data_IF_037357202873
#
_entry.id   IF_037357202873
#
_cell.length_a   1.000
_cell.length_b   1.000
_cell.length_c   1.000
_cell.angle_alpha   90.00
_cell.angle_beta   90.00
_cell.angle_gamma   90.00
#
_symmetry.space_group_name_H-M   'P 1'
#
loop_
_entity.id
_entity.type
_entity.pdbx_description
1 polymer ?
#
# COMPACT_ATOMS: atom_id res chain seq x y z
N UNK A 1 12.97 17.85 83.94
CA UNK A 1 14.26 16.88 84.20
C UNK A 1 13.67 15.77 84.00
N UNK A 2 14.03 15.01 82.79
CA UNK A 2 13.89 14.13 82.65
C UNK A 2 14.61 13.53 81.75
N UNK A 3 15.75 12.57 81.76
CA UNK A 3 17.23 12.08 81.44
C UNK A 3 16.32 10.98 79.95
N UNK A 4 17.43 11.34 78.91
CA UNK A 4 17.21 10.25 77.34
C UNK A 4 17.88 8.59 78.31
N UNK A 5 16.64 7.81 77.62
CA UNK A 5 17.14 6.23 77.03
C UNK A 5 18.45 6.48 76.17
N UNK A 6 19.47 5.70 76.31
CA UNK A 6 20.17 5.32 75.15
C UNK A 6 19.72 3.96 74.62
N UNK A 7 19.40 3.71 73.26
CA UNK A 7 19.20 2.25 72.88
C UNK A 7 20.21 2.86 72.02
N UNK A 8 21.08 1.38 72.51
CA UNK A 8 22.06 0.52 71.59
C UNK A 8 21.31 -0.05 70.24
N UNK A 9 21.53 -0.12 69.30
CA UNK A 9 21.49 -0.88 68.40
C UNK A 9 22.18 -1.89 67.27
N UNK A 10 22.25 -3.31 67.99
CA UNK A 10 23.32 -4.18 67.52
C UNK A 10 23.00 -4.63 66.12
N UNK A 11 23.90 -4.24 65.00
CA UNK A 11 24.28 -4.32 63.61
C UNK A 11 24.39 -5.35 62.99
N UNK A 12 23.34 -6.64 62.95
CA UNK A 12 23.47 -7.47 62.42
C UNK A 12 24.16 -7.66 60.82
N UNK A 13 25.40 -7.41 60.30
CA UNK A 13 25.45 -7.49 59.08
C UNK A 13 25.52 -9.67 58.21
N UNK A 14 24.73 -9.19 57.89
CA UNK A 14 24.78 -10.55 56.66
C UNK A 14 25.34 -10.61 55.76
N UNK A 15 26.66 -11.40 55.30
CA UNK A 15 27.11 -11.44 54.23
C UNK A 15 26.24 -12.47 53.31
N UNK A 16 25.71 -11.63 52.77
CA UNK A 16 25.41 -12.08 51.44
C UNK A 16 26.53 -13.08 50.39
N UNK A 17 26.90 -14.13 50.36
CA UNK A 17 27.70 -14.54 49.29
C UNK A 17 27.17 -14.22 47.77
N UNK A 18 27.52 -13.69 46.84
CA UNK A 18 27.31 -13.66 45.11
C UNK A 18 27.45 -14.83 44.57
N UNK A 19 26.75 -15.78 44.36
CA UNK A 19 27.36 -16.71 43.05
C UNK A 19 27.05 -15.69 41.75
N UNK A 20 27.45 -15.80 40.78
CA UNK A 20 27.31 -15.35 39.39
C UNK A 20 26.50 -15.83 38.95
N UNK A 21 25.32 -15.78 38.61
CA UNK A 21 24.08 -16.34 37.76
C UNK A 21 24.62 -15.58 36.25
N UNK A 22 25.58 -16.85 35.93
CA UNK A 22 25.42 -16.50 34.46
C UNK A 22 24.61 -17.06 33.31
N UNK A 23 22.98 -15.71 33.51
CA UNK A 23 22.02 -15.73 32.95
C UNK A 23 22.41 -15.29 31.11
N UNK A 24 22.74 -16.94 30.41
CA UNK A 24 22.85 -16.38 28.90
C UNK A 24 21.72 -15.60 28.65
N UNK A 25 21.90 -14.89 28.32
CA UNK A 25 20.73 -13.65 27.51
C UNK A 25 20.74 -14.27 26.39
N UNK A 26 19.74 -14.88 25.92
CA UNK A 26 19.03 -15.05 24.55
C UNK A 26 18.98 -13.93 24.01
N UNK A 27 20.28 -13.55 23.27
CA UNK A 27 19.96 -12.17 22.11
C UNK A 27 18.55 -12.82 21.52
N UNK A 28 17.27 -11.97 21.58
CA UNK A 28 16.70 -11.93 20.90
C UNK A 28 16.85 -11.20 19.65
N UNK A 29 17.27 -11.90 18.38
CA UNK A 29 17.47 -11.65 17.28
C UNK A 29 16.72 -10.66 16.85
N UNK A 30 17.31 -9.39 16.43
CA UNK A 30 16.21 -8.00 16.11
C UNK A 30 15.66 -8.75 14.76
N UNK A 31 14.00 -8.48 15.31
CA UNK A 31 13.35 -8.91 14.21
C UNK A 31 13.97 -8.16 12.68
N UNK A 32 13.88 -9.27 11.92
CA UNK A 32 14.56 -8.56 10.52
C UNK A 32 12.60 -7.88 9.65
N UNK A 33 12.72 -6.40 9.10
CA UNK A 33 11.27 -6.56 8.52
C UNK A 33 11.62 -7.50 7.18
N UNK A 34 9.80 -8.29 6.97
CA UNK A 34 9.84 -9.15 5.24
C UNK A 34 8.79 -7.78 5.06
N UNK A 35 8.69 -8.15 3.75
CA UNK A 35 7.81 -8.36 3.19
C UNK A 35 7.79 -9.22 1.37
N UNK A 36 6.63 -9.46 0.98
CA UNK A 36 6.59 -10.39 -0.34
C UNK A 36 5.12 -9.72 -0.60
N UNK A 37 4.82 -9.95 -1.99
CA UNK A 37 3.61 -9.57 -3.14
C UNK A 37 3.44 -10.95 -4.05
N UNK A 38 2.32 -10.91 -3.49
CA UNK A 38 1.81 -12.22 -4.79
C UNK A 38 1.00 -11.79 -5.98
N UNK A 39 0.97 -12.03 -6.81
CA UNK A 39 0.41 -11.18 -7.89
C UNK A 39 -0.38 -12.33 -8.89
N UNK A 40 -1.83 -12.15 -9.25
CA UNK A 40 -2.17 -12.75 -10.38
C UNK A 40 -2.62 -11.59 -11.17
N UNK A 41 -2.27 -12.18 -12.55
CA UNK A 41 -2.53 -11.80 -13.74
C UNK A 41 -3.23 -11.98 -14.71
N UNK A 42 -4.38 -11.65 -15.66
CA UNK A 42 -5.10 -12.09 -16.37
C UNK A 42 -4.84 -13.03 -17.77
N UNK A 43 -3.69 -12.26 -18.15
CA UNK A 43 -2.49 -12.05 -19.81
C UNK A 43 -1.56 -13.77 -19.22
N UNK A 44 -1.36 -14.08 -18.09
CA UNK A 44 -0.84 -15.59 -16.90
C UNK A 44 -1.95 -16.50 -17.26
N UNK A 45 -2.90 -16.03 -17.31
CA UNK A 45 -3.67 -17.24 -16.81
C UNK A 45 -4.57 -17.65 -15.95
N UNK A 46 -3.81 -17.17 -14.32
CA UNK A 46 -4.07 -17.43 -12.84
C UNK A 46 -4.46 -17.24 -12.08
N UNK A 47 -5.96 -16.54 -13.08
CA UNK A 47 -7.14 -16.72 -12.65
C UNK A 47 -7.96 -18.11 -12.57
N UNK A 48 -7.41 -18.91 -13.86
CA UNK A 48 -8.26 -20.25 -13.73
C UNK A 48 -8.54 -21.04 -12.66
N UNK A 49 -7.39 -20.76 -11.38
CA UNK A 49 -8.23 -21.62 -10.30
C UNK A 49 -8.98 -21.01 -9.37
N UNK A 50 -8.87 -19.61 -9.71
CA UNK A 50 -10.17 -18.92 -8.69
C UNK A 50 -11.40 -19.60 -8.69
N UNK A 51 -12.53 -19.38 -7.62
CA UNK A 51 -13.95 -20.25 -7.26
C UNK A 51 -14.26 -19.09 -7.75
N UNK A 52 -15.70 -19.31 -8.59
CA UNK A 52 -16.11 -18.34 -9.88
C UNK A 52 -17.83 -19.13 -9.48
N UNK A 53 -18.66 -17.40 -9.13
CA UNK A 53 -20.16 -17.93 -8.92
C UNK A 53 -20.56 -16.38 -9.60
N UNK A 54 -21.34 -16.97 -10.28
CA UNK A 54 -21.85 -15.56 -11.46
C UNK A 54 -20.78 -15.08 -12.43
N UNK A 55 -19.37 -15.66 -12.93
CA UNK A 55 -18.34 -15.10 -13.18
C UNK A 55 -18.19 -16.06 -14.52
N UNK A 56 -17.54 -15.69 -15.27
CA UNK A 56 -16.85 -15.99 -16.35
C UNK A 56 -15.34 -15.60 -16.29
N UNK A 57 -14.41 -16.53 -17.25
CA UNK A 57 -13.08 -16.17 -17.86
C UNK A 57 -13.38 -15.67 -19.44
N UNK A 58 -12.97 -14.32 -19.45
CA UNK A 58 -12.91 -13.92 -20.92
C UNK A 58 -11.77 -14.76 -21.50
N UNK A 59 -11.47 -14.42 -22.98
CA UNK A 59 -10.99 -15.05 -24.01
C UNK A 59 -9.05 -14.57 -23.35
N UNK A 60 -9.00 -13.25 -22.71
CA UNK A 60 -7.68 -12.50 -22.40
C UNK A 60 -7.32 -12.67 -20.63
N UNK A 61 -8.29 -13.74 -20.37
CA UNK A 61 -8.01 -14.53 -18.70
C UNK A 61 -8.63 -13.46 -17.74
N UNK A 62 -9.07 -12.55 -18.03
CA UNK A 62 -10.20 -11.87 -17.25
C UNK A 62 -11.16 -12.33 -16.54
N UNK A 63 -11.46 -12.23 -15.07
CA UNK A 63 -12.34 -12.20 -15.02
C UNK A 63 -13.48 -11.32 -14.78
N UNK A 64 -14.68 -11.76 -15.67
CA UNK A 64 -16.21 -10.93 -16.17
C UNK A 64 -17.20 -11.50 -15.15
N UNK A 65 -17.81 -10.15 -14.90
CA UNK A 65 -19.07 -10.33 -14.37
C UNK A 65 -20.05 -11.25 -15.79
N UNK A 66 -21.05 -12.48 -15.60
CA UNK A 66 -21.55 -12.98 -16.34
C UNK A 66 -22.90 -12.94 -16.67
N UNK A 67 -23.52 -12.34 -17.07
CA UNK A 67 -25.11 -12.09 -17.14
C UNK A 67 -26.16 -13.47 -17.19
N UNK A 68 -25.76 -14.19 -17.82
CA UNK A 68 -26.42 -15.83 -17.81
C UNK A 68 -25.70 -16.61 -16.33
N UNK A 69 -25.08 -16.01 -15.48
CA UNK A 69 -24.50 -16.84 -14.36
C UNK A 69 -25.09 -16.04 -12.81
N UNK A 70 -25.52 -14.99 -13.21
CA UNK A 70 -25.17 -13.92 -11.99
C UNK A 70 -26.12 -14.38 -11.33
N UNK A 71 -25.40 -14.38 -9.68
CA UNK A 71 -26.23 -14.77 -8.37
C UNK A 71 -27.52 -14.18 -8.56
N UNK A 72 -28.10 -12.79 -9.07
CA UNK A 72 -29.22 -11.92 -8.42
C UNK A 72 -29.15 -10.78 -8.04
N UNK A 73 -29.85 -10.03 -7.49
CA UNK A 73 -30.11 -8.96 -6.46
C UNK A 73 -29.01 -9.08 -5.43
N UNK A 74 -27.64 -8.59 -5.45
CA UNK A 74 -26.40 -8.56 -4.66
C UNK A 74 -27.09 -7.94 -3.40
N UNK A 75 -27.14 -8.22 -2.22
CA UNK A 75 -27.39 -7.72 -1.15
C UNK A 75 -26.22 -6.33 -0.89
N UNK A 76 -26.49 -5.26 -0.45
CA UNK A 76 -26.08 -4.15 -0.32
C UNK A 76 -24.85 -3.78 0.46
N UNK A 77 -23.86 -3.03 0.11
CA UNK A 77 -23.13 -2.06 1.62
C UNK A 77 -23.12 -0.23 0.62
N UNK A 78 -23.39 0.11 1.91
CA UNK A 78 -23.34 2.00 1.84
C UNK A 78 -24.10 2.10 2.60
N UNK A 79 -24.28 2.99 3.59
CA UNK A 79 -24.72 3.83 4.62
C UNK A 79 -25.42 4.22 3.64
N UNK A 80 -26.87 3.37 4.42
CA UNK A 80 -28.21 4.33 4.66
C UNK A 80 -29.45 3.86 2.95
N UNK A 81 -28.52 3.45 2.21
CA UNK A 81 -29.97 3.41 0.91
C UNK A 81 -29.69 1.86 0.63
N UNK A 82 -30.92 1.17 0.47
CA UNK A 82 -31.35 -0.03 -0.52
C UNK A 82 -31.41 0.44 -1.92
N UNK A 83 -30.41 -0.23 -2.81
CA UNK A 83 -31.13 0.04 -4.56
C UNK A 83 -31.11 -1.49 -5.10
N UNK A 84 -32.31 -1.59 -5.22
CA UNK A 84 -33.21 -2.33 -5.76
C UNK A 84 -32.64 -3.25 -7.37
N UNK A 85 -32.19 -4.53 -7.26
CA UNK A 85 -31.57 -5.03 -9.05
C UNK A 85 -30.65 -4.64 -9.67
N UNK A 86 -30.12 -5.74 -9.42
CA UNK A 86 -28.19 -5.86 -9.82
C UNK A 86 -27.61 -7.35 -10.05
N UNK A 87 -26.91 -7.41 -11.01
CA UNK A 87 -26.21 -8.22 -10.98
C UNK A 87 -25.34 -8.24 -10.00
N UNK A 88 -24.93 -9.85 -9.90
CA UNK A 88 -23.11 -9.77 -8.90
C UNK A 88 -23.02 -10.87 -9.25
N UNK A 89 -21.15 -10.93 -9.10
CA UNK A 89 -20.60 -12.69 -8.99
C UNK A 89 -19.47 -12.44 -8.24
N UNK A 90 -18.91 -13.47 -8.03
CA UNK A 90 -17.70 -13.65 -6.79
C UNK A 90 -16.75 -14.15 -7.01
N UNK A 91 -15.76 -14.20 -7.11
CA UNK A 91 -14.67 -14.65 -7.13
C UNK A 91 -13.59 -14.65 -5.77
N UNK A 92 -13.15 -15.87 -5.42
CA UNK A 92 -12.40 -16.33 -4.59
C UNK A 92 -11.51 -16.89 -4.64
N UNK A 93 -9.73 -16.16 -4.19
CA UNK A 93 -8.63 -16.62 -4.80
C UNK A 93 -8.45 -18.14 -3.96
N UNK A 94 -7.17 -18.71 -4.65
CA UNK A 94 -6.50 -19.48 -3.69
C UNK A 94 -5.95 -19.48 -2.55
N UNK A 95 -5.76 -19.92 -1.71
CA UNK A 95 -5.29 -19.86 -0.23
C UNK A 95 -3.87 -19.69 -0.82
N UNK A 96 -3.54 -18.66 -0.22
CA UNK A 96 -1.90 -18.41 -0.15
C UNK A 96 -1.17 -18.91 0.96
N UNK A 97 -0.29 -19.29 1.29
CA UNK A 97 0.34 -19.06 2.67
C UNK A 97 1.67 -18.76 2.38
N UNK A 98 1.63 -17.96 3.16
CA UNK A 98 2.81 -16.85 3.03
C UNK A 98 4.22 -17.06 3.89
N UNK A 99 5.45 -16.91 3.12
CA UNK A 99 7.02 -17.67 3.67
C UNK A 99 7.59 -16.80 4.57
N UNK A 100 6.55 -16.30 5.32
CA UNK A 100 6.62 -15.84 7.08
C UNK A 100 5.40 -15.65 7.48
N UNK A 101 5.24 -15.62 8.70
CA UNK A 101 4.63 -15.12 9.48
C UNK A 101 4.51 -13.31 9.51
N UNK A 102 3.09 -13.13 8.71
CA UNK A 102 3.14 -11.49 8.73
C UNK A 102 1.88 -10.86 9.31
N UNK A 103 1.82 -9.63 10.01
CA UNK A 103 1.06 -8.85 10.66
C UNK A 103 0.18 -7.60 10.01
N UNK A 104 0.28 -7.27 8.44
CA UNK A 104 -0.39 -6.64 7.84
C UNK A 104 -0.42 -6.99 6.13
N UNK A 105 -1.26 -6.78 5.56
CA UNK A 105 -1.50 -7.12 4.32
C UNK A 105 -2.24 -6.02 3.38
N UNK A 106 -2.18 -5.43 2.49
CA UNK A 106 -2.70 -4.70 1.83
C UNK A 106 -2.96 -5.39 -0.11
N UNK A 107 -3.81 -5.51 -0.64
CA UNK A 107 -4.75 -6.06 -1.40
C UNK A 107 -4.57 -4.22 -2.49
N UNK A 108 -4.55 -4.63 -4.13
CA UNK A 108 -4.73 -4.24 -5.09
C UNK A 108 -5.01 -4.23 -6.00
N UNK A 109 -5.84 -4.04 -7.16
CA UNK A 109 -6.49 -4.33 -8.69
C UNK A 109 -5.97 -3.47 -9.66
N UNK A 110 -6.79 -4.25 -10.53
CA UNK A 110 -6.67 -3.41 -12.04
C UNK A 110 -7.94 -4.21 -12.63
N UNK A 111 -9.11 -3.49 -12.97
CA UNK A 111 -10.24 -3.68 -13.10
C UNK A 111 -11.04 -2.50 -13.76
N UNK A 112 -11.76 -2.94 -14.80
CA UNK A 112 -12.59 -1.94 -15.46
C UNK A 112 -14.17 -2.44 -14.89
N UNK A 113 -14.33 -0.80 -14.48
CA UNK A 113 -16.19 -1.05 -14.32
C UNK A 113 -16.71 0.01 -14.93
N UNK A 114 -17.14 0.42 -15.82
CA UNK A 114 -17.53 0.63 -16.99
C UNK A 114 -19.24 1.53 -16.30
N UNK A 115 -19.79 2.42 -16.58
CA UNK A 115 -20.66 3.26 -15.74
C UNK A 115 -22.04 2.67 -15.67
N UNK A 116 -22.50 2.58 -14.86
CA UNK A 116 -23.28 1.53 -13.89
C UNK A 116 -22.71 0.38 -13.18
N UNK A 117 -21.47 -0.44 -13.25
CA UNK A 117 -20.93 -1.13 -12.41
C UNK A 117 -19.85 -0.69 -11.37
N UNK A 118 -19.51 -1.41 -10.77
CA UNK A 118 -18.52 -1.59 -9.34
C UNK A 118 -17.93 -2.83 -8.73
N UNK A 119 -17.06 -2.90 -8.29
CA UNK A 119 -16.69 -4.09 -7.30
C UNK A 119 -16.42 -4.07 -5.68
N UNK A 120 -16.32 -4.74 -4.95
CA UNK A 120 -15.47 -5.19 -3.79
C UNK A 120 -14.82 -5.55 -3.76
N UNK A 121 -13.83 -5.34 -2.34
CA UNK A 121 -12.62 -6.21 -2.44
C UNK A 121 -12.64 -6.83 -0.81
N UNK A 122 -12.64 -8.25 -0.82
CA UNK A 122 -12.63 -8.48 0.89
C UNK A 122 -11.56 -9.29 1.11
N UNK A 123 -11.04 -9.32 1.96
CA UNK A 123 -9.78 -10.34 2.76
C UNK A 123 -9.64 -10.64 3.57
N UNK A 124 -9.17 -11.90 4.04
CA UNK A 124 -9.23 -12.48 5.49
C UNK A 124 -8.33 -12.98 5.65
N UNK A 125 -7.10 -13.64 6.32
CA UNK A 125 -6.36 -14.15 7.26
C UNK A 125 -6.45 -15.15 7.91
N UNK A 126 -5.07 -16.52 8.12
CA UNK A 126 -5.57 -17.77 8.93
C UNK A 126 -4.43 -17.02 10.05
N UNK A 127 -4.77 -17.09 11.62
CA UNK A 127 -4.40 -16.92 12.58
C UNK A 127 -4.01 -18.13 13.15
N UNK A 128 -3.20 -18.83 13.23
CA UNK A 128 -2.77 -20.76 13.38
C UNK A 128 -3.86 -21.28 12.94
N UNK A 129 -5.08 -22.01 13.50
CA UNK A 129 -5.82 -22.89 12.25
C UNK A 129 -6.97 -22.26 11.76
N UNK A 130 -7.46 -20.86 12.24
CA UNK A 130 -8.79 -20.31 12.26
C UNK A 130 -8.40 -19.46 11.30
N UNK A 131 -9.54 -18.92 10.52
CA UNK A 131 -10.05 -18.01 9.56
C UNK A 131 -10.13 -16.38 10.55
N UNK A 132 -10.39 -15.14 10.13
CA UNK A 132 -10.49 -14.28 10.09
C UNK A 132 -11.74 -14.03 9.62
N UNK A 133 -12.87 -13.30 10.28
CA UNK A 133 -13.99 -12.40 9.70
C UNK A 133 -13.09 -12.42 7.80
N UNK A 134 -13.82 -11.89 6.79
CA UNK A 134 -13.69 -11.06 5.93
C UNK A 134 -13.73 -9.90 6.04
N UNK A 135 -12.66 -8.95 5.87
CA UNK A 135 -12.51 -7.67 5.87
C UNK A 135 -13.23 -6.61 4.45
N UNK A 136 -13.77 -5.82 4.41
CA UNK A 136 -13.80 -4.94 3.42
C UNK A 136 -13.21 -4.13 3.06
N UNK A 137 -11.84 -4.78 2.22
CA UNK A 137 -10.88 -3.58 1.69
C UNK A 137 -10.84 -2.68 0.70
N UNK A 138 -12.35 -2.17 0.22
CA UNK A 138 -12.61 -1.18 -0.32
C UNK A 138 -13.81 -1.27 -1.74
N UNK A 139 -14.59 -0.19 -2.17
CA UNK A 139 -15.93 -0.48 -3.02
C UNK A 139 -14.89 0.53 -3.91
N UNK A 140 -15.08 -0.04 -5.45
CA UNK A 140 -14.10 0.21 -6.16
C UNK A 140 -15.06 1.00 -7.34
N UNK A 141 -15.68 2.24 -7.69
CA UNK A 141 -16.08 2.08 -9.32
C UNK A 141 -14.81 3.21 -9.80
N UNK A 142 -14.53 3.48 -11.39
CA UNK A 142 -14.11 4.22 -12.00
C UNK A 142 -14.99 5.17 -12.04
N UNK A 143 -16.21 5.31 -12.82
CA UNK A 143 -17.62 6.72 -12.75
C UNK A 143 -17.59 6.52 -11.18
N UNK A 144 -17.68 8.12 -10.73
CA UNK A 144 -17.87 8.61 -9.46
C UNK A 144 -19.63 9.03 -9.48
N UNK A 145 -20.25 8.94 -10.77
CA UNK A 145 -21.44 8.90 -10.81
C UNK A 145 -22.53 7.73 -10.96
N UNK A 146 -21.86 6.32 -11.29
CA UNK A 146 -22.24 4.79 -10.52
C UNK A 146 -22.38 4.84 -9.31
N UNK A 147 -20.94 5.02 -8.51
CA UNK A 147 -20.78 4.59 -6.90
C UNK A 147 -19.81 5.60 -6.57
N UNK A 148 -19.66 6.71 -5.44
CA UNK A 148 -18.52 7.13 -4.87
C UNK A 148 -17.84 6.39 -4.17
N UNK A 149 -16.48 5.89 -4.62
CA UNK A 149 -15.59 4.80 -4.39
C UNK A 149 -15.51 5.39 -3.08
N UNK A 150 -15.09 3.93 -2.25
CA UNK A 150 -15.01 4.22 -0.66
C UNK A 150 -14.39 3.16 0.11
N UNK A 151 -13.00 3.52 0.99
CA UNK A 151 -12.74 2.58 2.01
C UNK A 151 -13.91 2.15 2.82
N UNK A 152 -14.12 0.98 3.79
CA UNK A 152 -15.12 0.78 4.98
C UNK A 152 -14.61 1.09 6.08
N UNK A 153 -15.12 1.95 7.04
CA UNK A 153 -14.11 2.20 8.37
C UNK A 153 -15.44 1.56 9.71
N UNK A 154 -14.89 1.57 10.56
CA UNK A 154 -15.61 0.83 11.67
C UNK A 154 -15.12 -0.78 11.36
N UNK A 155 -14.22 -1.22 10.90
CA UNK A 155 -14.00 -2.86 10.60
C UNK A 155 -13.05 -3.01 11.95
N UNK A 156 -13.38 -3.45 12.90
CA UNK A 156 -12.36 -4.00 14.18
C UNK A 156 -12.60 -4.91 15.06
N UNK A 157 -12.10 -5.81 14.99
CA UNK A 157 -12.46 -6.92 16.14
C UNK A 157 -11.32 -7.60 16.95
N UNK A 158 -11.11 -8.67 17.22
CA UNK A 158 -10.34 -9.41 18.23
C UNK A 158 -9.23 -9.99 17.09
N UNK A 159 -9.57 -10.29 15.88
CA UNK A 159 -8.23 -10.80 14.99
C UNK A 159 -7.37 -9.81 14.67
N UNK A 160 -8.30 -8.65 14.14
CA UNK A 160 -7.51 -7.40 13.15
C UNK A 160 -8.72 -6.74 12.73
N UNK A 161 -7.75 -5.46 12.50
CA UNK A 161 -8.82 -4.05 11.98
C UNK A 161 -8.41 -3.45 10.68
N UNK A 162 -9.20 -2.69 10.02
CA UNK A 162 -8.78 -1.82 8.71
C UNK A 162 -8.38 -0.56 8.80
N UNK A 163 -7.19 -0.65 8.64
CA UNK A 163 -6.92 1.46 8.77
C UNK A 163 -6.42 1.66 7.35
N UNK A 164 -8.00 2.09 6.65
CA UNK A 164 -8.18 2.42 5.36
C UNK A 164 -8.00 1.57 4.61
N UNK A 165 -7.31 1.32 4.01
CA UNK A 165 -6.52 0.09 2.75
C UNK A 165 -5.47 -1.02 3.31
N UNK A 166 -4.96 -1.24 4.96
CA UNK A 166 -4.73 -1.97 5.08
C UNK A 166 -4.93 -2.67 6.43
N UNK A 167 -5.02 -3.94 5.97
CA UNK A 167 -5.73 -5.15 7.09
C UNK A 167 -4.73 -5.23 8.09
N UNK A 168 -4.29 -5.06 9.46
CA UNK A 168 -3.84 -4.85 10.59
C UNK A 168 -4.20 -5.97 11.56
N UNK A 169 -3.62 -7.23 11.75
CA UNK A 169 -3.55 -8.42 12.44
C UNK A 169 -3.79 -7.90 14.29
N UNK A 170 -3.98 -8.52 14.99
CA UNK A 170 -4.45 -7.84 16.04
C UNK A 170 -5.04 -6.84 16.08
N UNK A 171 -4.72 -6.08 17.72
CA UNK A 171 -5.53 -5.14 18.32
C UNK A 171 -4.48 -3.73 18.31
N UNK A 172 -5.02 -2.43 17.89
CA UNK A 172 -3.48 -1.33 18.20
C UNK A 172 -2.55 -1.36 19.42
N UNK A 173 -1.49 -1.70 18.66
CA UNK A 173 -0.20 -1.95 19.95
C UNK A 173 -0.44 -3.28 20.40
N UNK A 174 -0.81 -4.26 19.88
CA UNK A 174 -0.81 -5.61 20.56
C UNK A 174 -1.35 -6.61 18.78
N UNK A 175 -0.42 -6.62 18.17
CA UNK A 175 -0.56 -7.64 16.89
C UNK A 175 0.21 -8.68 16.90
N UNK A 176 -1.22 -9.99 16.14
CA UNK A 176 -1.07 -10.57 15.97
C UNK A 176 -0.52 -10.69 14.66
N UNK A 177 -0.27 -12.51 13.81
CA UNK A 177 0.78 -12.88 13.20
C UNK A 177 -0.07 -13.81 12.35
N UNK A 178 -0.36 -13.94 11.08
CA UNK A 178 -1.13 -14.73 10.51
C UNK A 178 -0.12 -15.44 9.50
N UNK A 179 -0.38 -17.09 8.88
CA UNK A 179 0.66 -17.88 7.90
C UNK A 179 0.24 -18.01 6.74
N UNK A 180 -1.13 -17.22 6.35
CA UNK A 180 -1.84 -17.64 5.02
C UNK A 180 -2.92 -16.71 4.86
N UNK A 181 -3.35 -16.13 3.45
CA UNK A 181 -4.57 -15.25 3.63
C UNK A 181 -5.62 -15.67 1.97
N UNK A 182 -6.05 -15.18 2.27
CA UNK A 182 -7.17 -15.50 0.82
C UNK A 182 -8.19 -13.86 0.15
N UNK A 183 -7.74 -13.66 -0.84
CA UNK A 183 -8.49 -12.74 -1.42
C UNK A 183 -9.63 -12.82 -1.98
N UNK A 184 -10.71 -12.09 -2.06
CA UNK A 184 -12.15 -12.12 -2.51
C UNK A 184 -12.75 -10.96 -3.54
N UNK A 185 -13.19 -11.20 -4.88
CA UNK A 185 -13.82 -10.00 -5.28
C UNK A 185 -15.14 -10.31 -5.55
N UNK A 186 -15.77 -9.32 -5.28
CA UNK A 186 -17.44 -9.35 -5.93
C UNK A 186 -17.50 -7.97 -6.85
N UNK A 187 -17.79 -8.31 -7.82
CA UNK A 187 -18.22 -7.71 -9.01
C UNK A 187 -20.13 -7.13 -8.93
N UNK A 188 -19.98 -6.03 -9.50
CA UNK A 188 -21.94 -5.93 -9.53
C UNK A 188 -22.07 -5.01 -11.09
N UNK A 189 -22.77 -4.78 -11.33
CA UNK A 189 -23.46 -4.48 -12.22
C UNK A 189 -25.14 -3.97 -12.18
N UNK A 190 -25.49 -2.66 -12.73
CA UNK A 190 -26.82 -2.80 -13.01
C UNK A 190 -27.67 -3.00 -13.64
N UNK A 191 -26.85 -3.33 -14.51
CA UNK A 191 -27.48 -3.81 -15.68
C UNK A 191 -26.73 -4.91 -16.66
N UNK A 192 -27.21 -5.29 -17.81
CA UNK A 192 -26.63 -6.67 -18.85
C UNK A 192 -25.33 -5.91 -19.86
N UNK A 193 -25.62 -4.29 -19.64
CA UNK A 193 -24.82 -3.69 -20.85
C UNK A 193 -23.22 -2.81 -20.30
N UNK A 194 -23.10 -2.82 -18.98
CA UNK A 194 -21.89 -2.52 -18.60
C UNK A 194 -21.48 -3.31 -17.58
N UNK A 195 -20.69 -4.63 -17.98
CA UNK A 195 -20.34 -5.45 -17.00
C UNK A 195 -18.61 -5.31 -16.93
N UNK A 196 -18.33 -5.15 -15.59
CA UNK A 196 -17.68 -5.13 -15.01
C UNK A 196 -15.85 -6.64 -15.14
N UNK A 197 -14.70 -6.21 -15.36
CA UNK A 197 -13.62 -7.05 -15.61
C UNK A 197 -12.73 -6.94 -14.12
N UNK A 198 -12.18 -7.54 -13.61
CA UNK A 198 -10.85 -7.83 -13.17
C UNK A 198 -9.32 -8.49 -14.03
N UNK A 199 -8.80 -7.68 -14.64
CA UNK A 199 -7.62 -7.92 -15.09
C UNK A 199 -6.22 -8.21 -14.12
N UNK A 200 -5.68 -7.88 -12.76
CA UNK A 200 -4.92 -8.11 -12.06
C UNK A 200 -5.51 -7.82 -10.94
N UNK A 201 -4.36 -8.89 -9.77
CA UNK A 201 -5.20 -8.60 -8.51
C UNK A 201 -3.35 -8.59 -8.07
N UNK A 202 -3.45 -8.01 -6.67
CA UNK A 202 -1.97 -8.42 -6.15
C UNK A 202 -2.81 -8.19 -4.72
N UNK A 203 -1.90 -8.80 -3.53
CA UNK A 203 -1.64 -8.53 -1.92
C UNK A 203 -0.08 -8.55 -1.36
N UNK A 204 0.51 -6.96 -1.05
CA UNK A 204 1.25 -7.32 -0.53
C UNK A 204 1.04 -7.72 1.23
N UNK A 205 2.19 -8.56 1.36
CA UNK A 205 1.91 -8.90 3.33
C UNK A 205 3.40 -8.64 4.00
N UNK A 206 3.37 -8.14 5.03
CA UNK A 206 4.32 -7.99 5.68
C UNK A 206 4.56 -8.14 7.25
N UNK A 207 5.73 -8.28 7.76
CA UNK A 207 5.76 -7.68 9.44
C UNK A 207 5.36 -6.33 9.65
N UNK A 208 5.32 -6.12 10.82
CA UNK A 208 5.53 -4.66 11.04
C UNK A 208 6.21 -3.56 10.57
N UNK A 209 6.10 -2.34 10.54
CA UNK A 209 7.12 -1.67 10.20
C UNK A 209 7.95 -1.23 11.52
N UNK A 210 9.65 -1.53 11.08
CA UNK A 210 10.42 -1.35 12.04
C UNK A 210 11.35 -0.33 11.20
N UNK A 211 12.29 0.21 12.88
CA UNK A 211 13.51 1.23 12.37
C UNK A 211 14.52 0.30 12.05
N UNK A 212 15.07 0.26 10.46
CA UNK A 212 15.87 -0.51 10.24
C UNK A 212 17.29 -0.88 10.89
N UNK A 213 17.62 -1.48 11.61
CA UNK A 213 18.77 -1.97 11.96
C UNK A 213 20.31 -1.24 11.31
N UNK A 214 20.35 -1.73 10.28
CA UNK A 214 21.00 -1.78 8.99
C UNK A 214 20.43 -1.31 7.48
N UNK A 215 20.60 -0.28 6.82
CA UNK A 215 20.29 0.40 5.70
C UNK A 215 20.98 -0.82 4.77
N UNK A 216 20.60 -0.99 3.68
CA UNK A 216 20.83 -1.60 2.25
C UNK A 216 22.35 -0.82 1.75
N UNK A 217 23.35 -1.28 1.56
CA UNK A 217 24.73 -0.87 1.14
C UNK A 217 24.49 0.36 -0.63
N UNK A 218 23.12 -0.41 -1.47
CA UNK A 218 23.17 0.05 -2.58
C UNK A 218 24.08 -0.69 -3.62
N UNK A 219 23.31 -0.57 -4.70
CA UNK A 219 24.48 -1.09 -6.03
C UNK A 219 25.09 0.05 -6.91
N UNK A 220 26.12 0.12 -6.79
CA UNK A 220 26.86 1.45 -7.63
C UNK A 220 27.07 1.60 -8.55
N UNK A 221 26.02 0.12 -9.34
CA UNK A 221 26.29 -0.25 -10.99
C UNK A 221 24.98 0.16 -11.39
N UNK A 222 24.36 0.29 -10.86
CA UNK A 222 22.75 1.09 -11.01
C UNK A 222 22.45 2.49 -10.87
N UNK A 223 23.88 3.15 -10.19
CA UNK A 223 23.66 4.73 -9.68
C UNK A 223 24.02 5.51 -11.47
N UNK A 224 24.03 6.90 -10.81
CA UNK A 224 23.82 7.82 -11.91
C UNK A 224 22.92 7.51 -13.19
N UNK A 225 21.81 7.36 -12.84
CA UNK A 225 20.54 7.36 -13.45
C UNK A 225 19.62 7.93 -13.27
N UNK A 226 18.70 8.82 -14.17
CA UNK A 226 17.70 9.40 -13.84
C UNK A 226 16.83 9.39 -15.27
N UNK A 227 15.06 8.95 -14.95
CA UNK A 227 14.37 8.68 -15.53
C UNK A 227 13.63 10.33 -15.64
N UNK A 228 12.86 10.38 -17.10
CA UNK A 228 12.75 11.79 -17.48
C UNK A 228 11.14 12.03 -16.85
N UNK A 229 10.78 11.71 -15.97
CA UNK A 229 9.87 11.70 -15.14
C UNK A 229 8.76 13.34 -15.34
N UNK A 230 7.62 13.36 -15.80
CA UNK A 230 7.55 14.87 -15.56
C UNK A 230 7.29 15.62 -14.18
N UNK A 231 8.11 16.79 -14.31
CA UNK A 231 7.76 17.57 -12.61
C UNK A 231 6.35 18.57 -12.48
N UNK A 232 6.11 17.66 -11.59
CA UNK A 232 4.68 18.46 -11.23
C UNK A 232 4.43 18.44 -9.82
N UNK A 233 4.49 19.77 -9.51
CA UNK A 233 4.42 20.08 -7.67
C UNK A 233 2.35 20.54 -7.50
N UNK A 234 2.21 19.77 -6.56
CA UNK A 234 0.63 19.93 -5.95
C UNK A 234 0.53 21.41 -5.49
N UNK A 235 1.37 21.61 -4.78
CA UNK A 235 1.05 23.39 -4.44
C UNK A 235 0.96 24.32 -5.18
N UNK A 236 0.73 24.25 -6.46
CA UNK A 236 0.36 25.35 -7.20
C UNK A 236 -0.92 25.46 -7.46
N UNK A 237 -2.35 24.31 -6.52
CA UNK A 237 -3.36 24.12 -6.95
C UNK A 237 -3.94 24.11 -5.69
N UNK A 238 -4.40 25.75 -5.68
CA UNK A 238 -4.66 26.47 -4.52
C UNK A 238 -6.31 26.04 -3.60
N UNK A 239 -7.02 25.14 -4.16
CA UNK A 239 -8.10 24.80 -4.20
C UNK A 239 -7.73 22.86 -3.99
N UNK A 240 -6.80 22.81 -2.58
CA UNK A 240 -6.60 21.19 -2.39
C UNK A 240 -5.62 20.87 -2.21
N UNK A 241 -4.94 21.27 -3.16
CA UNK A 241 -3.22 20.81 -3.87
C UNK A 241 -2.60 20.61 -2.44
N UNK A 242 -2.59 21.45 -1.21
CA UNK A 242 -2.00 20.64 -0.24
C UNK A 242 -2.04 19.11 0.29
N UNK A 243 -2.85 18.40 -0.04
CA UNK A 243 -3.37 17.28 0.45
C UNK A 243 -3.06 15.56 -1.32
N UNK A 244 -2.59 16.15 -2.08
CA UNK A 244 -2.65 15.87 -3.58
C UNK A 244 -1.68 15.23 -4.02
N UNK A 245 -0.47 14.82 -2.92
CA UNK A 245 0.72 14.26 -3.18
C UNK A 245 0.21 13.14 -3.62
N UNK A 246 -0.18 11.97 -3.63
CA UNK A 246 -0.31 10.62 -4.09
C UNK A 246 -1.10 10.70 -5.58
N UNK A 247 -2.19 11.41 -5.53
CA UNK A 247 -2.82 12.03 -7.34
C UNK A 247 -1.72 12.72 -8.39
N UNK A 248 -0.76 13.49 -7.57
CA UNK A 248 0.20 13.76 -8.55
C UNK A 248 1.34 13.13 -8.80
N UNK A 249 1.64 12.36 -7.81
CA UNK A 249 3.07 11.09 -8.11
C UNK A 249 2.22 10.52 -9.54
N UNK A 250 1.13 9.95 -8.88
CA UNK A 250 0.04 9.04 -10.32
C UNK A 250 0.53 9.73 -11.65
N UNK A 251 0.13 10.86 -11.71
CA UNK A 251 -0.31 12.13 -13.16
C UNK A 251 1.36 12.15 -13.44
N UNK A 252 2.34 12.34 -13.05
CA UNK A 252 3.52 12.32 -13.19
C UNK A 252 4.33 10.63 -13.92
N UNK A 253 3.72 9.53 -12.89
CA UNK A 253 4.11 8.21 -13.70
C UNK A 253 3.55 7.76 -14.86
N UNK A 254 1.90 8.55 -14.88
CA UNK A 254 0.94 8.18 -15.90
C UNK A 254 2.13 8.64 -17.69
N UNK A 255 1.89 10.20 -17.11
CA UNK A 255 2.75 11.22 -18.05
C UNK A 255 3.93 10.71 -18.21
N UNK A 256 5.15 10.21 -17.60
CA UNK A 256 6.04 9.74 -18.27
C UNK A 256 5.83 8.38 -18.98
N UNK A 257 4.69 7.35 -19.14
CA UNK A 257 4.37 6.49 -19.80
C UNK A 257 3.97 6.81 -20.93
N UNK A 258 2.73 7.94 -20.93
CA UNK A 258 2.54 8.27 -21.84
C UNK A 258 3.71 9.16 -23.20
N UNK A 259 4.58 9.80 -22.75
CA UNK A 259 5.49 10.41 -22.90
C UNK A 259 5.09 12.09 -22.87
N UNK A 260 4.45 12.50 -22.16
CA UNK A 260 4.01 13.73 -22.02
C UNK A 260 4.98 14.57 -22.12
N UNK A 261 4.60 15.85 -22.34
CA UNK A 261 5.76 17.02 -21.95
C UNK A 261 4.85 18.13 -22.02
N UNK A 262 3.51 18.24 -22.06
CA UNK A 262 2.72 19.29 -21.40
C UNK A 262 2.12 19.55 -20.51
N UNK A 263 1.26 20.70 -19.81
CA UNK A 263 1.18 20.96 -18.75
C UNK A 263 0.63 20.07 -17.87
N UNK A 264 1.24 19.96 -16.21
CA UNK A 264 0.51 19.00 -15.07
C UNK A 264 -0.73 19.07 -15.07
N UNK A 265 -1.30 20.09 -15.47
CA UNK A 265 -3.19 20.31 -14.52
C UNK A 265 -3.61 18.97 -15.03
N UNK A 266 -4.12 18.74 -16.34
CA UNK A 266 -5.06 17.72 -16.82
C UNK A 266 -4.85 16.71 -16.45
N UNK A 267 -3.77 16.02 -16.00
CA UNK A 267 -3.46 14.80 -15.66
C UNK A 267 -3.31 14.91 -14.15
N UNK A 268 -3.07 16.06 -13.16
CA UNK A 268 -3.21 15.90 -11.86
C UNK A 268 -4.48 16.17 -11.20
N UNK A 269 -5.66 17.31 -11.98
CA UNK A 269 -6.88 16.63 -11.90
C UNK A 269 -7.78 16.07 -12.28
N UNK A 270 -7.47 15.43 -13.16
CA UNK A 270 -7.56 13.71 -13.81
C UNK A 270 -7.77 12.64 -12.36
N UNK A 271 -6.68 12.83 -11.57
CA UNK A 271 -5.81 11.78 -10.89
C UNK A 271 -6.70 12.13 -9.78
N UNK A 272 -6.56 13.07 -8.99
CA UNK A 272 -7.68 13.50 -8.46
C UNK A 272 -8.90 13.60 -7.93
N UNK A 273 -9.66 13.81 -9.06
CA UNK A 273 -11.18 13.20 -9.14
C UNK A 273 -11.51 11.49 -9.10
N UNK A 274 -10.10 11.20 -9.95
CA UNK A 274 -10.24 9.24 -9.76
C UNK A 274 -9.69 8.60 -8.84
N UNK A 275 -9.13 9.19 -8.04
CA UNK A 275 -8.66 8.19 -7.07
C UNK A 275 -9.23 9.06 -5.14
N UNK A 276 -9.95 9.97 -5.56
CA UNK A 276 -10.77 10.09 -4.03
C UNK A 276 -11.73 9.38 -3.60
N UNK A 277 -11.41 8.89 -2.32
CA UNK A 277 -11.94 8.22 -1.37
C UNK A 277 -13.36 8.93 -0.17
N UNK A 278 -14.64 8.70 -0.57
CA UNK A 278 -15.78 9.79 -0.22
C UNK A 278 -15.44 9.34 1.44
N UNK A 279 -15.41 8.39 2.08
CA UNK A 279 -15.55 7.44 3.24
C UNK A 279 -14.17 8.50 4.47
N UNK A 280 -12.53 7.85 3.42
CA UNK A 280 -11.25 8.60 4.19
C UNK A 280 -11.61 9.94 4.12
N UNK A 281 -12.06 10.70 2.94
CA UNK A 281 -11.94 11.94 2.82
C UNK A 281 -10.72 12.63 2.52
N UNK A 282 -9.97 11.64 1.64
CA UNK A 282 -8.68 11.40 0.60
C UNK A 282 -8.43 11.39 -0.20
N UNK A 283 -7.19 11.31 -0.59
CA UNK A 283 -6.51 10.89 -2.09
C UNK A 283 -5.44 10.22 -1.87
N UNK A 284 -5.07 9.34 -0.65
CA UNK A 284 -3.66 8.82 -0.10
C UNK A 284 -4.23 7.47 -0.13
N UNK A 285 -5.63 6.56 -0.41
CA UNK A 285 -5.68 5.01 -0.42
C UNK A 285 -5.00 4.64 -1.51
N UNK A 286 -3.97 3.63 -1.36
CA UNK A 286 -3.27 3.02 -2.08
C UNK A 286 -3.42 2.41 -3.13
N UNK A 287 -4.38 1.48 -3.00
CA UNK A 287 -5.27 0.37 -3.85
C UNK A 287 -6.03 1.27 -4.69
N UNK A 288 -6.86 2.72 -4.49
CA UNK A 288 -7.65 3.36 -5.10
C UNK A 288 -6.11 4.23 -6.54
N UNK A 289 -5.02 4.53 -6.04
CA UNK A 289 -4.63 5.07 -6.67
C UNK A 289 -4.03 3.63 -7.48
N UNK A 290 -3.18 2.70 -7.13
CA UNK A 290 -3.15 1.62 -8.36
C UNK A 290 -4.84 1.24 -8.96
N UNK A 291 -5.54 0.84 -8.53
CA UNK A 291 -6.55 0.87 -9.42
C UNK A 291 -6.94 2.07 -10.51
N UNK A 292 -6.68 3.37 -10.61
CA UNK A 292 -7.12 4.56 -11.00
C UNK A 292 -5.87 3.92 -12.43
N UNK A 293 -4.55 3.88 -11.85
CA UNK A 293 -3.42 3.96 -12.53
C UNK A 293 -3.85 2.64 -14.37
N UNK A 294 -3.78 1.41 -13.29
CA UNK A 294 -4.35 0.14 -13.63
C UNK A 294 -5.55 0.45 -15.20
N UNK A 295 -6.62 1.16 -14.51
CA UNK A 295 -7.66 1.62 -15.48
C UNK A 295 -7.17 2.40 -16.85
N UNK A 296 -6.41 2.40 -17.39
CA UNK A 296 -5.31 3.03 -18.49
C UNK A 296 -5.18 2.19 -18.94
N UNK A 297 -4.94 1.15 -18.38
CA UNK A 297 -4.15 -0.38 -19.42
C UNK A 297 -2.66 -0.42 -19.07
N UNK A 298 -2.31 0.23 -17.81
CA UNK A 298 -1.12 0.00 -17.64
C UNK A 298 -1.20 -1.35 -16.60
N UNK A 299 0.13 -1.95 -16.09
CA UNK A 299 -0.24 -2.89 -14.44
C UNK A 299 0.02 -1.68 -13.12
N UNK A 300 -0.39 -1.83 -12.62
CA UNK A 300 -0.31 -1.20 -11.61
C UNK A 300 -0.94 -1.67 -9.96
N UNK A 301 -0.16 -1.99 -9.33
CA UNK A 301 -0.21 -2.55 -7.76
C UNK A 301 0.59 -1.69 -6.56
N UNK A 302 0.25 -2.09 -5.39
CA UNK A 302 0.87 -1.51 -4.46
C UNK A 302 1.45 -3.11 -4.19
N UNK A 303 2.76 -2.19 -3.52
CA UNK A 303 3.66 -3.31 -2.93
C UNK A 303 4.29 -2.68 -1.60
N UNK A 304 5.51 -3.66 -1.10
CA UNK A 304 6.37 -3.40 -0.20
C UNK A 304 7.75 -3.90 -0.39
N UNK A 305 8.77 -2.47 -0.55
CA UNK A 305 9.48 -2.60 -0.27
C UNK A 305 10.73 -3.00 0.69
N UNK A 306 11.27 -3.93 0.86
CA UNK A 306 12.76 -4.02 2.13
C UNK A 306 13.70 -3.39 2.46
N UNK A 307 14.07 -2.81 1.39
CA UNK A 307 15.28 -1.85 0.89
C UNK A 307 15.67 -1.43 -0.69
N UNK A 308 16.18 -0.23 -0.11
CA UNK A 308 16.38 1.37 -0.99
C UNK A 308 17.15 0.39 -2.10
N UNK A 309 17.84 -0.79 -2.34
CA UNK A 309 18.42 -1.60 -3.10
C UNK A 309 17.60 -2.18 -4.19
N UNK A 310 16.46 -2.62 -3.40
CA UNK A 310 15.73 -3.11 -4.53
C UNK A 310 14.92 -2.20 -5.61
N UNK A 311 14.73 -1.03 -4.90
CA UNK A 311 14.22 -0.10 -6.08
C UNK A 311 15.41 0.41 -6.86
N UNK A 312 16.95 0.59 -6.68
CA UNK A 312 17.57 0.68 -7.57
C UNK A 312 17.03 -0.45 -9.15
N UNK A 313 17.03 -1.86 -8.97
CA UNK A 313 16.80 -2.60 -9.74
C UNK A 313 15.33 -1.77 -10.40
N UNK A 314 14.48 -1.96 -9.81
CA UNK A 314 13.24 -0.95 -10.88
C UNK A 314 13.51 0.19 -11.62
N UNK A 315 14.39 1.12 -10.84
CA UNK A 315 14.90 2.86 -11.75
C UNK A 315 15.71 1.54 -12.73
N UNK A 316 16.52 1.10 -12.43
CA UNK A 316 17.36 0.42 -14.29
C UNK A 316 16.69 -0.41 -14.97
N UNK A 317 15.37 -1.13 -14.68
CA UNK A 317 14.33 -1.31 -15.21
C UNK A 317 13.48 -0.04 -16.55
N UNK A 318 14.11 0.24 -15.97
CA UNK A 318 13.19 2.14 -16.24
C UNK A 318 11.55 2.36 -15.70
N UNK A 319 11.52 2.02 -14.84
CA UNK A 319 10.36 2.00 -13.84
C UNK A 319 10.36 2.94 -13.01
N UNK A 320 9.69 4.36 -12.73
CA UNK A 320 9.97 4.76 -11.36
C UNK A 320 8.71 4.55 -10.58
N UNK A 321 9.35 4.35 -9.35
CA UNK A 321 8.76 4.19 -8.14
C UNK A 321 8.36 5.47 -7.17
N UNK A 322 6.47 4.87 -6.97
CA UNK A 322 6.03 5.96 -6.67
C UNK A 322 5.80 5.83 -5.04
N UNK A 323 6.89 6.53 -3.60
CA UNK A 323 6.77 5.77 -2.49
C UNK A 323 6.46 5.98 -1.75
N UNK A 324 5.92 5.53 -0.34
CA UNK A 324 5.00 6.33 0.74
C UNK A 324 6.03 6.95 1.63
N UNK A 325 6.39 7.25 2.54
CA UNK A 325 7.01 8.35 3.53
C UNK A 325 6.57 8.81 4.51
N UNK A 326 7.17 9.23 5.55
CA UNK A 326 7.13 10.25 6.91
C UNK A 326 7.38 10.87 7.74
N UNK A 327 7.67 11.70 7.71
CA UNK A 327 9.22 12.23 8.68
C UNK A 327 8.58 13.50 9.86
N UNK A 328 9.18 13.44 10.68
CA UNK A 328 8.94 14.86 11.79
C UNK A 328 9.71 15.95 11.25
N UNK A 329 9.55 16.62 11.79
CA UNK A 329 10.63 18.12 11.70
C UNK A 329 12.14 17.97 12.29
N UNK A 330 13.07 18.18 10.94
CA UNK A 330 14.35 17.86 10.83
C UNK A 330 14.88 16.59 10.53
N UNK A 331 13.95 15.51 10.60
CA UNK A 331 14.43 14.49 10.01
C UNK A 331 14.13 13.74 8.30
N UNK A 332 14.12 14.86 7.81
CA UNK A 332 14.31 15.00 6.19
C UNK A 332 15.09 15.96 5.40
N UNK A 333 16.11 16.25 5.32
CA UNK A 333 17.30 17.18 5.03
C UNK A 333 16.99 17.70 3.59
N UNK A 334 16.15 18.52 3.14
CA UNK A 334 16.23 19.74 2.04
C UNK A 334 14.58 18.91 1.64
N UNK A 335 14.03 18.61 2.73
CA UNK A 335 12.52 18.38 2.13
C UNK A 335 11.84 19.81 2.35
N UNK A 336 10.89 19.86 1.15
CA UNK A 336 9.76 21.10 1.23
C UNK A 336 9.47 21.54 1.97
N UNK A 337 8.66 20.61 2.87
CA UNK A 337 7.48 20.97 3.92
C UNK A 337 8.64 20.53 5.35
N UNK A 338 8.37 20.91 6.20
CA UNK A 338 8.84 20.73 7.59
C UNK A 338 8.48 19.35 8.65
N UNK A 339 7.42 19.05 8.04
CA UNK A 339 6.84 17.73 8.81
C UNK A 339 6.27 16.66 7.38
N UNK A 340 5.61 15.47 7.53
CA UNK A 340 4.66 14.91 7.11
C UNK A 340 4.16 13.46 7.69
N UNK A 341 2.48 13.38 8.23
CA UNK A 341 2.53 12.04 8.52
C UNK A 341 2.34 10.51 7.49
N UNK A 342 2.46 11.53 6.14
CA UNK A 342 2.27 10.71 4.64
C UNK A 342 2.32 11.20 3.83
N UNK A 343 3.24 10.86 2.93
CA UNK A 343 4.14 11.20 1.89
C UNK A 343 4.06 10.70 1.00
N UNK A 344 3.81 11.14 -0.36
CA UNK A 344 4.25 10.13 -1.31
C UNK A 344 4.69 11.38 -2.52
N UNK A 345 5.70 11.13 -3.29
CA UNK A 345 7.07 11.01 -3.92
C UNK A 345 7.45 9.92 -5.06
N UNK A 346 7.83 10.12 -6.50
CA UNK A 346 8.38 9.63 -7.28
C UNK A 346 9.53 9.61 -7.28
N UNK A 347 10.24 8.03 -6.74
CA UNK A 347 11.65 7.85 -7.09
C UNK A 347 11.87 7.77 -8.79
N UNK A 348 13.00 8.76 -9.05
CA UNK A 348 13.12 9.29 -10.55
C UNK A 348 14.21 8.65 -11.04
N UNK A 349 15.18 8.25 -10.21
CA UNK A 349 16.98 7.83 -10.17
C UNK A 349 17.84 8.06 -8.64
N UNK A 350 18.67 7.79 -9.14
CA UNK A 350 19.85 8.14 -7.90
C UNK A 350 20.97 8.94 -8.48
N UNK A 351 21.49 9.57 -7.60
CA UNK A 351 22.70 10.60 -8.47
C UNK A 351 24.00 9.30 -7.99
N UNK A 352 25.43 10.03 -8.99
CA UNK A 352 26.45 9.28 -8.69
C UNK A 352 27.06 8.81 -7.34
N UNK A 353 26.53 9.18 -6.34
CA UNK A 353 27.46 8.62 -4.63
C UNK A 353 25.70 7.96 -4.05
N UNK A 354 24.52 7.54 -5.27
CA UNK A 354 24.00 6.82 -4.99
C UNK A 354 22.49 7.27 -3.83
N UNK A 355 22.35 8.75 -3.75
CA UNK A 355 21.59 9.38 -3.39
C UNK A 355 20.50 9.47 -4.12
N UNK A 356 19.11 8.76 -3.70
CA UNK A 356 17.72 8.71 -4.51
C UNK A 356 17.53 9.78 -4.94
N UNK A 357 17.10 10.33 -6.13
CA UNK A 357 16.95 11.17 -6.67
C UNK A 357 14.94 11.16 -6.92
N UNK A 358 14.25 12.43 -6.38
CA UNK A 358 12.65 11.94 -6.33
C UNK A 358 12.38 13.52 -6.76
N UNK A 359 11.00 13.15 -7.59
CA UNK A 359 10.50 13.97 -8.15
C UNK A 359 9.00 13.88 -6.77
N UNK A 360 9.37 15.35 -5.88
CA UNK A 360 8.71 15.66 -4.98
C UNK A 360 7.65 16.72 -5.00
N UNK A 361 6.10 16.30 -5.13
CA UNK A 361 5.33 16.78 -5.09
C UNK A 361 4.61 18.27 -4.42
N UNK A 362 5.24 18.02 -3.06
CA UNK A 362 5.17 19.42 -2.07
C UNK A 362 6.00 20.55 -2.36
N UNK A 363 7.06 20.17 -3.71
CA UNK A 363 7.66 21.55 -3.52
C UNK A 363 6.94 22.79 -4.43
N UNK A 364 7.60 24.03 -4.18
CA UNK A 364 6.64 25.29 -4.18
C UNK A 364 6.52 25.21 -5.57
N UNK A 365 6.69 24.97 -6.60
CA UNK A 365 6.93 24.68 -8.00
C UNK A 365 7.12 23.80 -8.89
N UNK A 366 6.70 23.52 -10.00
CA UNK A 366 7.09 22.38 -10.97
C UNK A 366 8.69 22.14 -11.47
N UNK A 367 9.08 23.51 -11.30
CA UNK A 367 10.81 23.02 -11.33
C UNK A 367 11.49 22.56 -10.00
N UNK A 368 11.03 23.23 -8.99
CA UNK A 368 11.80 22.65 -7.60
C UNK A 368 11.36 21.48 -7.42
N UNK A 369 10.69 20.89 -8.02
CA UNK A 369 9.91 19.24 -7.74
C UNK A 369 11.15 18.07 -7.43
N UNK A 370 12.10 17.95 -8.35
CA UNK A 370 13.68 17.13 -8.51
C UNK A 370 13.68 17.68 -7.74
N UNK A 371 14.39 16.55 -6.62
CA UNK A 371 15.13 16.45 -5.46
C UNK A 371 15.94 15.60 -5.08
N UNK A 372 17.29 15.45 -4.30
CA UNK A 372 17.88 14.37 -3.90
C UNK A 372 18.32 14.79 -2.57
N UNK A 373 17.67 12.87 -1.85
CA UNK A 373 17.54 12.99 -0.72
C UNK A 373 18.97 12.12 0.35
N UNK A 374 19.47 12.25 1.15
CA UNK A 374 20.23 11.08 1.76
C UNK A 374 19.46 9.90 1.58
N UNK A 375 20.05 8.99 1.45
CA UNK A 375 20.04 7.80 0.96
C UNK A 375 19.30 7.04 2.64
N UNK A 376 20.40 7.54 3.70
CA UNK A 376 19.92 6.89 4.70
C UNK A 376 18.67 7.37 5.43
N UNK A 377 18.33 8.52 4.94
CA UNK A 377 17.26 8.85 5.86
C UNK A 377 16.14 8.70 4.84
N UNK A 378 16.21 9.18 3.90
CA UNK A 378 14.94 8.53 3.51
C UNK A 378 14.69 6.96 3.58
N UNK A 379 15.60 6.02 3.32
CA UNK A 379 15.20 4.71 3.29
C UNK A 379 14.88 4.20 4.54
N UNK A 380 15.37 5.08 5.91
CA UNK A 380 15.30 5.05 7.13
C UNK A 380 13.86 5.70 7.37
N UNK A 381 12.98 6.26 6.42
CA UNK A 381 11.77 7.01 6.69
C UNK A 381 10.55 6.02 6.33
N UNK A 382 11.09 6.14 5.10
CA UNK A 382 10.21 4.72 4.19
C UNK A 382 9.73 3.54 4.84
N UNK A 383 10.82 3.04 5.06
CA UNK A 383 10.62 1.24 5.94
C UNK A 383 10.26 1.76 7.07
N UNK A 384 10.22 2.89 8.10
CA UNK A 384 9.92 3.11 9.11
C UNK A 384 8.47 3.39 9.15
N UNK A 385 8.35 4.42 8.12
CA UNK A 385 6.97 5.33 7.98
C UNK A 385 5.41 4.65 7.37
N UNK A 386 5.77 3.67 6.63
CA UNK A 386 5.16 2.93 5.85
C UNK A 386 5.48 1.09 5.24
N UNK A 387 6.35 0.94 5.63
CA UNK A 387 7.09 -0.36 5.40
C UNK A 387 7.54 -0.57 4.25
N UNK A 388 8.08 0.47 3.78
CA UNK A 388 8.51 -0.01 2.12
C UNK A 388 7.02 0.38 1.04
N UNK A 389 6.03 0.57 1.24
CA UNK A 389 5.53 1.10 0.63
C UNK A 389 5.52 1.78 -0.82
N UNK A 390 4.81 0.98 -1.72
CA UNK A 390 5.03 1.88 -3.25
C UNK A 390 4.01 1.63 -3.91
N UNK A 391 3.77 2.08 -4.92
CA UNK A 391 2.98 2.13 -6.26
C UNK A 391 4.10 1.59 -7.32
N UNK A 392 4.14 0.38 -7.85
CA UNK A 392 4.72 0.27 -9.02
C UNK A 392 3.11 0.21 -10.28
N UNK A 393 4.10 0.92 -11.36
CA UNK A 393 3.05 1.15 -12.37
C UNK A 393 3.98 1.21 -13.66
N UNK A 394 3.35 0.37 -14.45
CA UNK A 394 3.64 0.45 -15.67
C UNK A 394 3.28 -0.43 -16.88
N UNK A 395 3.81 -0.58 -18.32
CA UNK A 395 2.70 -0.98 -19.56
C UNK A 395 2.90 -2.26 -19.43
N UNK A 396 2.16 -3.16 -19.74
CA UNK A 396 1.53 -4.66 -19.76
C UNK A 396 2.69 -4.99 -20.87
N UNK A 397 2.98 -6.26 -20.36
CA UNK A 397 4.74 -7.32 -21.02
C UNK A 397 5.61 -6.33 -20.62
N UNK A 398 5.62 -5.54 -19.95
CA UNK A 398 7.52 -4.98 -19.95
C UNK A 398 8.00 -5.79 -18.52
N UNK A 399 9.29 -6.41 -18.99
CA UNK A 399 10.31 -7.02 -18.24
C UNK A 399 10.43 -6.13 -17.23
N UNK A 400 10.33 -6.73 -15.80
CA UNK A 400 10.32 -6.16 -14.58
C UNK A 400 11.03 -6.98 -13.85
N UNK A 401 12.03 -6.57 -12.59
CA UNK A 401 12.36 -6.96 -11.58
C UNK A 401 11.59 -8.12 -10.97
N UNK A 402 11.96 -9.31 -10.10
CA UNK A 402 11.29 -9.33 -8.97
C UNK A 402 11.33 -9.03 -8.08
N UNK A 403 10.19 -9.23 -6.93
CA UNK A 403 9.85 -8.49 -5.74
C UNK A 403 10.06 -9.54 -4.50
#
# INVERSE_FOLDING_TARGET
MSKPRNRLYLLIVMLFSLLPVTGAQAQAGSASYRAETTRWRAAEGLFANWQRAGLSLAPNGSLRLDPAKALGEGERYGPGRRRRGGLVGEATGPVVTAAFPFSEAVPSWNASTPAGSWLEVQLRARIGSRWTAWYNMGVWASDPATLERHSVSGQSDADAYVDVDTLKLGKRGEPLTATAYQLKFRLFARGRNALPSLTNAAVAVSTAPITPAALSPGNSTLWDRLLPVPECSQMVYPDGGEVWCSPTSVAMVLGYWEGRRGPCEPGVRAAVSGVYDSVYEGHGNWPFNAAYAGSGGLEAYVTRFTSMSQAEEWIAAGVPVIISYSWGRGQLTGAPIPASNGHLAVLTGFDAKGNPVVNDPAAPSNEAVQRSYSRAELERLWLQGSGGTAYLIYPAGKTVPDL
#
